data_IF_949420472265
#
_entry.id   IF_949420472265
#
_cell.length_a   1.000
_cell.length_b   1.000
_cell.length_c   1.000
_cell.angle_alpha   90.00
_cell.angle_beta   90.00
_cell.angle_gamma   90.00
#
_symmetry.space_group_name_H-M   'P 1'
#
loop_
_entity.id
_entity.type
_entity.pdbx_description
1 polymer ?
#
# COMPACT_ATOMS: atom_id res chain seq x y z
N UNK A 1 17.03 -14.88 16.34
CA UNK A 1 15.46 -14.71 16.33
C UNK A 1 15.28 -15.85 17.65
N UNK A 2 14.24 -15.82 18.17
CA UNK A 2 13.53 -16.40 19.08
C UNK A 2 12.29 -17.04 18.01
N UNK A 3 11.44 -18.42 18.42
CA UNK A 3 10.70 -19.33 17.71
C UNK A 3 9.30 -18.19 17.76
N UNK A 4 9.22 -17.62 18.62
CA UNK A 4 7.67 -16.77 18.65
C UNK A 4 7.75 -15.44 17.57
N UNK A 5 8.74 -14.73 17.09
CA UNK A 5 9.08 -14.33 16.34
C UNK A 5 9.10 -14.68 14.97
N UNK A 6 9.47 -15.80 14.99
CA UNK A 6 9.44 -16.61 13.33
C UNK A 6 7.83 -16.61 13.42
N UNK A 7 6.72 -17.13 14.31
CA UNK A 7 5.62 -17.50 14.13
C UNK A 7 4.93 -16.17 13.75
N UNK A 8 5.08 -15.36 15.00
CA UNK A 8 4.27 -13.97 14.51
C UNK A 8 4.62 -13.71 13.19
N UNK A 9 5.63 -13.29 12.60
CA UNK A 9 6.16 -13.11 11.18
C UNK A 9 5.57 -13.55 10.50
N UNK A 10 5.17 -14.87 10.25
CA UNK A 10 4.87 -15.86 9.09
C UNK A 10 3.13 -15.91 9.68
N UNK A 11 2.54 -16.18 11.01
CA UNK A 11 1.22 -15.80 10.98
C UNK A 11 0.62 -14.49 10.22
N UNK A 12 1.23 -13.18 10.50
CA UNK A 12 0.93 -11.86 10.39
C UNK A 12 0.63 -11.94 8.44
N UNK A 13 1.40 -12.60 8.20
CA UNK A 13 1.83 -12.49 6.49
C UNK A 13 0.54 -13.70 6.11
N UNK A 14 0.66 -14.58 6.38
CA UNK A 14 -0.39 -15.95 6.13
C UNK A 14 -2.20 -14.86 6.12
N UNK A 15 -2.23 -14.00 7.54
CA UNK A 15 -3.41 -13.72 8.01
C UNK A 15 -4.15 -12.91 6.89
N UNK A 16 -2.75 -11.85 6.55
CA UNK A 16 -3.10 -10.64 5.75
C UNK A 16 -3.39 -11.54 4.09
N UNK A 17 -2.33 -12.50 3.78
CA UNK A 17 -2.85 -13.32 2.30
C UNK A 17 -4.62 -13.69 2.46
N UNK A 18 -4.64 -14.32 3.35
CA UNK A 18 -6.38 -15.00 3.75
C UNK A 18 -7.45 -14.02 3.55
N UNK A 19 -7.18 -12.68 4.37
CA UNK A 19 -8.11 -11.67 4.40
C UNK A 19 -8.08 -10.94 3.49
N UNK A 20 -7.01 -10.48 2.59
CA UNK A 20 -6.73 -9.95 1.49
C UNK A 20 -7.23 -10.38 -0.07
N UNK A 21 -6.93 -12.16 0.31
CA UNK A 21 -7.96 -13.22 -0.74
C UNK A 21 -9.29 -12.91 -0.32
N UNK A 22 -9.52 -12.50 0.23
CA UNK A 22 -11.19 -12.71 0.40
C UNK A 22 -11.75 -10.77 0.52
N UNK A 23 -11.28 -10.23 0.75
CA UNK A 23 -11.88 -8.60 0.96
C UNK A 23 -11.61 -8.05 -0.76
N UNK A 24 -10.02 -8.56 -1.42
CA UNK A 24 -9.99 -7.69 -2.64
C UNK A 24 -10.92 -8.35 -3.78
N UNK A 25 -10.91 -9.24 -4.15
CA UNK A 25 -11.99 -9.96 -5.27
C UNK A 25 -13.92 -8.76 -5.22
N UNK A 26 -13.88 -9.02 -3.60
CA UNK A 26 -14.83 -8.52 -3.21
C UNK A 26 -15.29 -6.95 -3.75
N UNK A 27 -14.36 -6.31 -3.40
CA UNK A 27 -14.34 -4.55 -3.78
C UNK A 27 -14.00 -4.88 -5.38
N UNK A 28 -13.52 -5.75 -5.81
CA UNK A 28 -13.05 -5.33 -7.89
C UNK A 28 -14.22 -5.47 -7.94
N UNK A 29 -15.29 -6.73 -7.59
CA UNK A 29 -16.84 -7.51 -7.93
C UNK A 29 -17.30 -6.21 -8.35
N UNK A 30 -17.26 -5.23 -6.91
CA UNK A 30 -18.49 -4.37 -6.82
C UNK A 30 -18.06 -3.12 -7.20
N UNK A 31 -16.72 -2.68 -7.74
CA UNK A 31 -16.75 -1.66 -8.27
C UNK A 31 -16.96 -1.94 -9.81
N UNK A 32 -16.99 -3.22 -10.40
CA UNK A 32 -17.39 -3.53 -11.41
C UNK A 32 -18.30 -3.44 -11.72
N UNK A 33 -19.61 -3.98 -10.67
CA UNK A 33 -21.12 -4.09 -10.84
C UNK A 33 -21.38 -2.74 -10.80
N UNK A 34 -21.07 -1.66 -10.23
CA UNK A 34 -21.33 -0.69 -10.32
C UNK A 34 -20.95 0.55 -11.17
N UNK A 35 -20.08 0.06 -12.44
CA UNK A 35 -19.47 0.73 -12.95
C UNK A 35 -18.97 2.35 -12.65
N UNK A 36 -18.19 2.02 -11.70
CA UNK A 36 -17.29 2.90 -11.47
C UNK A 36 -16.19 3.08 -11.93
N UNK A 37 -16.29 3.08 -13.61
CA UNK A 37 -15.58 3.44 -14.64
C UNK A 37 -15.97 4.55 -14.99
N UNK A 38 -14.58 5.63 -15.81
CA UNK A 38 -15.36 6.50 -16.48
C UNK A 38 -16.04 5.85 -18.36
N UNK A 39 -17.09 6.41 -18.22
CA UNK A 39 -17.78 5.39 -19.90
C UNK A 39 -16.45 5.79 -20.93
N UNK A 40 -16.15 4.92 -22.13
CA UNK A 40 -15.34 5.01 -22.66
C UNK A 40 -15.84 6.14 -23.56
N UNK A 41 -15.11 7.04 -23.64
CA UNK A 41 -14.94 8.34 -24.55
C UNK A 41 -14.55 8.07 -26.05
N UNK A 42 -15.02 8.36 -27.47
CA UNK A 42 -14.49 7.95 -28.22
C UNK A 42 -13.25 8.21 -28.81
N UNK A 43 -12.21 9.03 -28.07
CA UNK A 43 -11.15 9.34 -28.36
C UNK A 43 -10.19 8.67 -27.37
N UNK A 44 -10.51 8.09 -26.51
CA UNK A 44 -9.72 7.33 -25.98
C UNK A 44 -9.43 5.50 -26.20
N UNK A 45 -9.24 5.54 -26.74
CA UNK A 45 -8.54 4.06 -27.38
C UNK A 45 -7.71 3.18 -26.59
N UNK A 46 -7.29 3.64 -25.84
CA UNK A 46 -6.06 2.51 -24.75
C UNK A 46 -6.02 2.84 -23.11
N UNK A 47 -7.16 3.47 -22.31
CA UNK A 47 -7.06 2.81 -21.07
C UNK A 47 -8.31 1.88 -20.77
N UNK A 48 -7.67 0.70 -20.19
CA UNK A 48 -8.22 -0.28 -19.16
C UNK A 48 -8.67 0.65 -18.10
N UNK A 49 -9.95 0.47 -17.57
CA UNK A 49 -10.48 1.14 -16.36
C UNK A 49 -9.71 0.41 -15.53
N UNK A 50 -8.65 0.27 -14.64
CA UNK A 50 -8.50 -0.40 -13.60
C UNK A 50 -9.04 0.24 -12.24
N UNK A 51 -9.52 -0.60 -11.55
CA UNK A 51 -10.04 -0.02 -10.03
C UNK A 51 -9.61 0.39 -9.13
N UNK A 52 -9.14 1.92 -9.24
CA UNK A 52 -8.33 2.36 -8.17
C UNK A 52 -8.67 1.78 -6.43
N UNK A 53 -9.86 1.26 -6.62
CA UNK A 53 -10.59 1.11 -5.36
C UNK A 53 -9.53 -0.26 -4.74
N UNK A 54 -8.94 -1.14 -5.42
CA UNK A 54 -8.84 -2.39 -4.78
C UNK A 54 -7.45 -1.85 -3.26
N UNK A 55 -6.90 -0.68 -3.54
CA UNK A 55 -6.14 -0.28 -2.77
C UNK A 55 -6.96 0.07 -1.23
N UNK A 56 -8.09 0.40 -0.94
CA UNK A 56 -8.87 0.48 -0.05
C UNK A 56 -8.81 -1.44 1.07
N UNK A 57 -8.89 -2.13 0.44
CA UNK A 57 -8.53 -3.18 1.34
C UNK A 57 -7.19 -3.02 2.10
N UNK A 58 -6.34 -2.55 1.86
CA UNK A 58 -4.89 -2.38 2.23
C UNK A 58 -4.75 -2.02 3.98
N UNK A 59 -5.36 -1.38 4.40
CA UNK A 59 -5.21 -0.56 5.60
C UNK A 59 -5.99 -1.52 6.46
N UNK A 60 -7.53 -1.89 6.35
CA UNK A 60 -8.19 -2.83 7.69
C UNK A 60 -7.96 -4.05 7.50
N UNK A 61 -7.23 -4.40 6.30
CA UNK A 61 -6.96 -5.97 6.46
C UNK A 61 -5.36 -6.62 7.24
N UNK A 62 -4.27 -5.47 7.21
CA UNK A 62 -3.11 -5.45 8.05
C UNK A 62 -3.57 -5.26 9.29
N UNK A 63 -4.79 -3.85 9.63
CA UNK A 63 -4.74 -3.76 10.89
C UNK A 63 -5.39 -4.91 11.49
N UNK A 64 -6.48 -5.70 11.29
CA UNK A 64 -7.37 -6.74 11.55
C UNK A 64 -6.33 -7.77 11.38
N UNK A 65 -5.47 -8.26 11.00
CA UNK A 65 -4.67 -9.39 10.82
C UNK A 65 -3.31 -9.12 12.40
N UNK A 66 -3.51 -7.57 12.49
CA UNK A 66 -2.61 -7.12 13.16
C UNK A 66 -2.70 -7.37 14.63
N UNK A 67 -4.24 -6.81 14.99
CA UNK A 67 -4.82 -6.61 15.73
C UNK A 67 -5.05 -8.15 16.89
N UNK A 68 -5.56 -9.07 15.78
CA UNK A 68 -5.88 -10.87 15.75
C UNK A 68 -4.99 -11.29 15.94
N UNK A 69 -3.65 -11.18 15.52
CA UNK A 69 -2.38 -11.60 16.13
C UNK A 69 -1.96 -11.46 17.83
N UNK A 70 -2.05 -9.84 17.79
CA UNK A 70 -1.69 -9.34 19.13
C UNK A 70 -2.82 -9.98 20.24
N UNK A 71 -4.31 -9.82 19.69
CA UNK A 71 -5.15 -11.00 20.81
C UNK A 71 -5.11 -12.44 20.72
N UNK A 72 -4.57 -13.02 20.17
CA UNK A 72 -3.79 -14.12 19.97
C UNK A 72 -3.06 -14.65 21.17
N UNK A 73 -1.42 -13.91 21.03
CA UNK A 73 -0.55 -13.41 21.38
C UNK A 73 -0.70 -13.17 23.22
N UNK A 74 -1.93 -12.59 23.37
CA UNK A 74 -1.92 -11.75 24.99
C UNK A 74 -2.79 -13.02 24.96
N UNK A 75 -3.54 -13.95 25.02
CA UNK A 75 -4.41 -14.72 25.50
C UNK A 75 -3.95 -15.82 25.48
N UNK A 76 -2.82 -16.77 25.08
CA UNK A 76 -2.10 -17.58 25.24
C UNK A 76 -0.50 -17.25 26.05
N UNK A 77 -0.35 -15.94 26.63
CA UNK A 77 0.55 -15.79 27.74
C UNK A 77 2.17 -14.90 27.16
N UNK A 78 1.91 -14.94 25.58
CA UNK A 78 2.94 -14.42 24.63
C UNK A 78 3.08 -12.84 24.92
N UNK A 79 3.91 -12.34 25.73
CA UNK A 79 3.77 -10.67 25.77
C UNK A 79 4.71 -9.59 25.06
N UNK A 80 5.86 -10.17 24.61
CA UNK A 80 6.73 -10.09 23.46
C UNK A 80 6.04 -9.02 22.99
N UNK A 81 5.34 -8.84 21.23
CA UNK A 81 4.47 -8.45 20.61
C UNK A 81 3.57 -7.22 21.48
N UNK A 82 3.23 -7.24 22.67
CA UNK A 82 2.67 -6.13 23.37
C UNK A 82 3.89 -5.14 23.79
N UNK A 83 5.07 -5.58 24.54
CA UNK A 83 5.97 -5.36 24.79
C UNK A 83 6.86 -4.33 23.81
N UNK A 84 7.11 -4.63 22.85
CA UNK A 84 7.59 -3.95 21.78
C UNK A 84 6.65 -2.77 21.31
N UNK A 85 5.45 -3.24 20.84
CA UNK A 85 4.36 -2.08 20.41
C UNK A 85 4.43 -0.96 21.73
N UNK A 86 4.32 -1.06 23.09
CA UNK A 86 4.78 -0.39 23.79
C UNK A 86 6.06 0.72 24.22
N UNK A 87 7.32 -0.50 23.78
CA UNK A 87 8.66 0.54 23.47
C UNK A 87 8.36 1.32 22.60
N UNK A 88 7.49 0.83 21.18
CA UNK A 88 7.67 1.79 20.25
C UNK A 88 6.81 2.80 19.89
N UNK A 89 5.68 3.41 21.50
CA UNK A 89 4.26 3.32 20.86
C UNK A 89 4.49 4.81 20.67
N UNK A 90 5.41 5.88 20.32
CA UNK A 90 5.52 7.23 20.40
C UNK A 90 5.23 7.19 18.72
N UNK A 91 6.80 6.51 18.12
CA UNK A 91 6.83 6.51 16.58
C UNK A 91 5.63 5.78 15.98
N UNK A 92 5.04 4.79 16.76
CA UNK A 92 3.58 4.13 16.02
C UNK A 92 2.17 4.97 15.88
N UNK A 93 1.95 5.77 17.04
CA UNK A 93 1.20 6.43 17.28
C UNK A 93 0.89 7.78 16.27
N UNK A 94 2.22 7.97 16.19
CA UNK A 94 2.04 9.08 15.02
C UNK A 94 2.36 8.54 13.60
N UNK A 95 2.97 7.88 13.32
CA UNK A 95 3.04 6.51 11.82
C UNK A 95 1.53 6.41 11.76
N UNK A 96 0.69 5.87 12.51
CA UNK A 96 -0.53 5.30 12.31
C UNK A 96 -1.30 6.48 11.95
N UNK A 97 -1.50 7.83 12.29
CA UNK A 97 -2.22 8.54 12.04
C UNK A 97 -2.00 8.88 10.64
N UNK A 98 -0.10 9.31 10.48
CA UNK A 98 0.12 9.77 9.15
C UNK A 98 -0.32 8.70 8.15
N UNK A 99 -0.52 7.59 8.16
CA UNK A 99 -0.90 6.54 7.71
C UNK A 99 -2.70 6.56 7.14
N UNK A 100 -3.33 6.35 8.37
CA UNK A 100 -4.77 7.27 8.44
C UNK A 100 -4.80 8.36 7.11
N UNK A 101 -4.18 9.41 7.28
CA UNK A 101 -4.58 10.80 7.08
C UNK A 101 -4.10 10.57 5.52
N UNK A 102 -3.01 9.82 5.18
CA UNK A 102 -3.11 9.26 3.66
C UNK A 102 -3.95 8.07 3.39
N UNK A 103 -4.04 7.81 3.77
CA UNK A 103 -5.26 6.82 3.25
C UNK A 103 -6.75 7.11 3.16
N UNK A 104 -7.45 8.20 4.00
CA UNK A 104 -8.69 8.83 3.74
C UNK A 104 -8.18 9.88 3.02
N UNK A 105 -7.10 10.28 2.58
CA UNK A 105 -6.94 11.00 1.18
C UNK A 105 -7.04 10.60 -0.23
N UNK A 106 -6.32 9.43 0.08
CA UNK A 106 -6.00 8.29 -0.79
C UNK A 106 -7.45 7.97 -1.65
N UNK A 107 -8.28 7.51 -0.31
CA UNK A 107 -9.73 7.41 -1.05
C UNK A 107 -10.87 8.48 -1.46
N UNK A 108 -10.46 9.38 -0.69
CA UNK A 108 -10.68 10.92 -1.14
C UNK A 108 -10.67 11.47 -2.72
N UNK A 109 -9.46 11.31 -3.21
CA UNK A 109 -9.18 10.94 -4.48
C UNK A 109 -9.99 9.96 -5.43
N UNK A 110 -9.92 9.13 -5.07
CA UNK A 110 -10.03 8.10 -5.56
C UNK A 110 -11.71 8.41 -6.09
N UNK A 111 -12.59 9.00 -5.01
CA UNK A 111 -13.92 9.39 -5.25
C UNK A 111 -14.31 10.78 -5.88
N UNK A 112 -13.82 11.33 -5.38
CA UNK A 112 -14.13 13.15 -5.84
C UNK A 112 -13.46 13.52 -6.55
N UNK A 113 -12.01 13.38 -6.70
CA UNK A 113 -10.83 13.87 -7.08
C UNK A 113 -9.90 14.99 -6.65
N UNK A 114 -9.20 14.98 -5.49
CA UNK A 114 -8.73 16.04 -4.54
C UNK A 114 -7.30 16.50 -5.65
N UNK A 115 -7.61 18.04 -4.80
CA UNK A 115 -6.61 18.93 -5.99
C UNK A 115 -5.07 18.50 -5.20
N UNK A 116 -4.06 18.63 -6.19
CA UNK A 116 -2.97 18.90 -6.29
C UNK A 116 -2.52 18.84 -4.65
N UNK A 117 -2.78 20.25 -4.43
CA UNK A 117 -2.25 21.32 -3.59
C UNK A 117 -2.47 20.54 -2.09
N UNK A 118 -3.99 20.37 -1.87
CA UNK A 118 -4.26 19.86 -0.95
C UNK A 118 -3.60 18.90 -0.34
N UNK A 119 -3.25 17.50 -1.76
CA UNK A 119 -2.41 15.95 -1.55
C UNK A 119 -1.34 16.55 -0.77
N UNK A 120 -0.32 17.45 -1.45
CA UNK A 120 0.45 17.96 -0.84
C UNK A 120 0.75 18.38 0.35
N UNK A 121 -0.04 19.36 1.06
CA UNK A 121 0.17 19.94 1.49
C UNK A 121 -0.41 18.63 3.01
N UNK A 122 -1.14 17.46 2.85
CA UNK A 122 -1.46 16.51 3.53
C UNK A 122 0.11 15.36 3.94
N UNK A 123 0.77 15.17 2.17
CA UNK A 123 1.77 14.85 2.88
C UNK A 123 2.72 15.50 3.47
N UNK A 124 3.23 16.82 3.51
CA UNK A 124 4.14 18.13 4.31
C UNK A 124 3.32 17.07 6.00
N UNK A 125 2.21 17.60 6.43
CA UNK A 125 1.73 17.47 7.41
C UNK A 125 2.23 15.68 8.28
N UNK A 126 1.99 14.70 7.02
CA UNK A 126 2.28 13.63 7.52
C UNK A 126 3.94 13.20 7.88
N UNK A 127 4.64 14.01 6.90
CA UNK A 127 6.34 14.07 7.05
C UNK A 127 6.55 14.13 8.28
N UNK A 128 5.40 15.43 8.96
CA UNK A 128 6.05 16.29 10.71
C UNK A 128 5.47 15.34 11.31
N UNK A 129 4.70 14.82 11.01
CA UNK A 129 4.39 13.86 12.27
C UNK A 129 5.16 13.04 12.50
N UNK A 130 5.37 11.86 11.37
CA UNK A 130 6.79 11.09 11.69
C UNK A 130 8.06 11.58 12.74
N UNK A 131 8.20 12.83 11.70
CA UNK A 131 9.49 13.54 12.69
C UNK A 131 9.02 13.85 14.51
N UNK A 132 7.96 14.13 14.76
CA UNK A 132 7.37 14.48 15.79
C UNK A 132 7.38 12.96 16.33
N UNK A 133 7.12 11.91 15.95
CA UNK A 133 7.52 10.68 16.21
C UNK A 133 8.23 10.07 16.70
N UNK A 134 9.63 10.74 16.25
CA UNK A 134 10.94 10.38 16.67
C UNK A 134 11.44 9.66 15.37
N UNK A 135 10.88 9.51 14.05
CA UNK A 135 11.12 9.59 12.81
C UNK A 135 12.31 10.31 12.30
N UNK A 136 13.23 10.12 12.16
CA UNK A 136 14.05 11.45 11.47
C UNK A 136 15.47 11.09 11.11
N UNK A 137 15.56 10.96 9.74
CA UNK A 137 16.92 10.71 9.40
C UNK A 137 17.63 12.22 10.16
N UNK A 138 18.52 11.76 10.52
CA UNK A 138 19.59 12.34 11.30
C UNK A 138 20.67 12.12 11.48
N UNK A 139 21.06 11.20 10.41
CA UNK A 139 22.40 10.97 9.66
C UNK A 139 22.40 9.97 8.85
N UNK A 140 23.13 9.48 7.91
CA UNK A 140 23.52 8.80 7.16
C UNK A 140 24.42 7.81 7.10
N UNK A 141 24.65 7.61 8.28
CA UNK A 141 25.32 6.53 8.53
C UNK A 141 26.69 6.37 7.70
N UNK A 142 27.92 7.07 8.14
CA UNK A 142 28.80 7.64 7.42
C UNK A 142 28.75 7.28 6.14
N UNK A 143 27.63 7.16 5.61
CA UNK A 143 27.59 7.48 3.38
C UNK A 143 28.12 8.69 3.45
N UNK A 144 28.83 9.37 2.36
CA UNK A 144 29.05 10.53 2.42
C UNK A 144 30.29 11.60 3.18
N UNK A 145 30.54 10.80 4.24
CA UNK A 145 31.12 11.16 5.10
C UNK A 145 30.29 12.12 6.43
N UNK A 146 28.52 12.03 6.10
CA UNK A 146 27.70 12.64 6.93
C UNK A 146 27.22 11.69 8.09
N UNK A 147 28.09 11.66 9.63
CA UNK A 147 27.44 10.97 10.72
C UNK A 147 26.49 11.29 11.19
N UNK A 148 26.72 12.69 11.41
CA UNK A 148 25.29 13.31 12.17
C UNK A 148 24.60 14.84 11.40
N UNK A 149 23.61 15.03 11.30
CA UNK A 149 22.98 16.30 10.52
C UNK A 149 21.92 16.94 11.80
N UNK A 150 22.19 18.19 11.56
CA UNK A 150 21.52 19.07 12.63
C UNK A 150 20.12 19.56 11.89
N UNK A 151 19.19 19.53 13.20
CA UNK A 151 18.06 19.21 13.06
C UNK A 151 17.16 20.06 11.88
N UNK A 152 17.93 21.44 11.65
CA UNK A 152 17.42 22.31 10.74
C UNK A 152 17.08 21.90 8.89
N UNK A 153 18.42 20.61 9.14
CA UNK A 153 18.38 20.40 7.83
C UNK A 153 17.25 18.81 7.87
N UNK A 154 18.07 17.92 8.84
CA UNK A 154 17.39 16.34 9.05
C UNK A 154 15.80 16.68 8.83
N UNK A 155 15.03 17.86 9.44
CA UNK A 155 13.31 18.06 9.28
C UNK A 155 13.13 17.95 8.60
N UNK A 156 13.32 18.82 7.34
CA UNK A 156 13.12 19.33 6.22
C UNK A 156 13.50 18.09 4.75
N UNK A 157 14.71 17.56 5.10
CA UNK A 157 14.83 16.28 4.49
C UNK A 157 14.05 15.39 4.96
N UNK A 158 13.57 14.96 5.82
CA UNK A 158 12.71 13.78 6.34
C UNK A 158 11.12 13.55 5.83
N UNK A 159 10.71 15.24 5.81
CA UNK A 159 9.90 15.64 4.86
C UNK A 159 9.90 15.52 3.54
N UNK A 160 10.90 15.70 3.64
CA UNK A 160 10.96 16.11 1.66
C UNK A 160 11.28 14.84 1.23
N UNK A 161 11.63 13.75 1.75
CA UNK A 161 11.91 12.17 1.33
C UNK A 161 10.81 11.50 1.16
N UNK A 162 10.13 11.83 2.68
CA UNK A 162 8.58 11.33 2.83
C UNK A 162 7.55 11.58 1.65
N UNK A 163 7.53 13.16 1.30
CA UNK A 163 6.55 13.36 0.24
C UNK A 163 7.04 12.71 -1.27
N UNK A 164 8.49 12.66 -1.47
CA UNK A 164 8.78 12.19 -2.70
C UNK A 164 8.64 10.71 -2.99
N UNK A 165 8.71 10.25 -1.87
CA UNK A 165 8.40 8.68 -1.62
C UNK A 165 7.05 8.79 -2.62
N UNK A 166 6.07 9.11 -1.34
CA UNK A 166 5.05 8.69 -1.91
C UNK A 166 3.99 9.20 -3.28
N UNK A 167 4.74 10.10 -3.50
CA UNK A 167 4.68 10.96 -4.98
C UNK A 167 5.20 9.78 -6.21
N UNK A 168 6.72 9.53 -5.54
CA UNK A 168 7.07 8.62 -6.54
C UNK A 168 5.80 7.57 -6.91
N UNK A 169 5.86 6.64 -5.69
CA UNK A 169 4.82 5.60 -6.08
C UNK A 169 3.49 5.62 -6.99
N UNK A 170 3.01 6.82 -6.54
CA UNK A 170 1.55 7.54 -7.00
C UNK A 170 1.89 7.14 -8.34
N UNK A 171 3.36 8.63 -8.88
CA UNK A 171 3.37 8.17 -10.40
C UNK A 171 3.56 6.86 -11.38
N UNK A 172 4.48 6.15 -10.50
CA UNK A 172 4.73 4.44 -10.90
C UNK A 172 3.65 3.85 -10.92
N UNK A 173 2.57 4.02 -10.22
CA UNK A 173 0.66 3.09 -10.52
C UNK A 173 0.08 3.63 -11.58
N UNK A 174 0.09 4.68 -11.77
CA UNK A 174 -0.28 6.04 -12.91
C UNK A 174 0.61 5.65 -14.24
N UNK A 175 1.46 4.76 -14.38
CA UNK A 175 2.05 4.61 -16.10
C UNK A 175 2.25 3.45 -16.23
N UNK A 176 1.88 2.22 -15.52
CA UNK A 176 2.23 0.67 -15.79
C UNK A 176 1.29 -0.33 -14.81
N UNK A 177 0.96 0.31 -13.90
CA UNK A 177 0.37 -0.42 -12.89
C UNK A 177 1.30 -1.82 -12.06
N UNK A 178 2.42 -1.93 -12.10
CA UNK A 178 3.69 -2.68 -11.96
C UNK A 178 4.01 -1.76 -10.26
N UNK A 179 3.53 -0.99 -10.09
CA UNK A 179 3.67 -0.22 -8.47
C UNK A 179 3.95 -1.59 -7.59
N UNK A 180 2.70 -2.44 -7.36
CA UNK A 180 2.64 -3.62 -6.38
C UNK A 180 3.67 -5.00 -6.70
N UNK A 181 3.93 -4.77 -7.30
CA UNK A 181 4.98 -5.84 -7.81
C UNK A 181 6.27 -5.54 -7.03
N UNK A 182 6.85 -3.82 -7.82
CA UNK A 182 8.31 -3.04 -7.31
C UNK A 182 7.68 -2.94 -5.75
N UNK A 183 6.75 -2.76 -4.97
CA UNK A 183 6.06 -2.64 -3.92
C UNK A 183 6.86 -4.04 -2.89
N UNK A 184 5.76 -4.97 -3.61
CA UNK A 184 6.41 -6.27 -3.25
C UNK A 184 8.13 -6.79 -2.77
N UNK A 185 8.50 -6.35 -3.90
CA UNK A 185 10.23 -7.03 -3.82
C UNK A 185 10.64 -5.79 -3.03
N UNK A 186 10.67 -4.57 -3.10
CA UNK A 186 10.92 -3.47 -1.40
C UNK A 186 10.71 -4.28 -0.15
N UNK A 187 8.98 -4.47 0.42
CA UNK A 187 8.79 -4.96 1.10
C UNK A 187 9.35 -6.17 1.97
N UNK A 188 9.70 -7.19 1.08
CA UNK A 188 10.58 -8.18 0.94
C UNK A 188 12.16 -7.95 1.38
N UNK A 189 12.60 -7.02 1.01
CA UNK A 189 13.71 -6.52 1.61
C UNK A 189 13.50 -6.10 2.52
N UNK A 190 13.11 -5.22 2.87
CA UNK A 190 12.63 -4.45 4.07
C UNK A 190 12.21 -5.42 4.94
N UNK A 191 11.37 -6.13 5.17
CA UNK A 191 11.32 -7.43 6.02
C UNK A 191 12.16 -7.78 6.49
N UNK A 192 13.23 -8.47 5.46
CA UNK A 192 14.73 -9.30 5.82
C UNK A 192 15.45 -8.48 6.31
N UNK A 193 15.81 -7.24 6.05
CA UNK A 193 16.47 -6.48 6.82
C UNK A 193 16.26 -5.77 7.97
N UNK A 194 14.94 -5.90 8.51
CA UNK A 194 14.45 -5.64 9.91
C UNK A 194 14.48 -6.75 10.80
N UNK A 195 14.22 -7.56 10.37
CA UNK A 195 14.83 -9.19 10.84
C UNK A 195 16.54 -9.12 11.65
N UNK A 196 17.53 -8.71 10.27
CA UNK A 196 18.53 -9.19 10.42
C UNK A 196 19.24 -7.71 11.60
N UNK A 197 18.47 -6.56 11.62
CA UNK A 197 18.46 -5.67 12.87
C UNK A 197 17.79 -5.78 14.13
N UNK A 198 17.33 -7.42 14.00
CA UNK A 198 16.10 -7.24 15.37
C UNK A 198 15.20 -6.52 15.50
N UNK A 199 14.77 -5.69 14.53
CA UNK A 199 13.42 -5.19 14.65
C UNK A 199 12.14 -5.57 14.30
N UNK A 200 11.87 -6.68 15.16
CA UNK A 200 10.91 -7.74 14.72
C UNK A 200 9.11 -7.04 14.62
N UNK A 201 8.93 -6.20 15.11
CA UNK A 201 7.64 -4.99 14.96
C UNK A 201 7.71 -4.61 13.54
N UNK A 202 8.76 -3.71 13.16
CA UNK A 202 8.98 -3.41 11.68
C UNK A 202 9.00 -4.34 10.74
N UNK A 203 9.68 -5.83 10.87
CA UNK A 203 9.73 -6.72 9.85
C UNK A 203 7.98 -7.38 9.94
N UNK A 204 7.52 -7.45 11.06
CA UNK A 204 6.04 -7.93 10.81
C UNK A 204 5.15 -7.11 9.61
N UNK A 205 5.36 -5.79 10.25
CA UNK A 205 5.01 -4.36 9.59
C UNK A 205 4.70 -4.49 7.96
N UNK A 206 6.07 -5.05 7.46
CA UNK A 206 6.61 -4.92 6.31
C UNK A 206 5.97 -6.70 5.71
N UNK A 207 5.85 -7.56 6.15
CA UNK A 207 5.46 -8.78 5.58
C UNK A 207 3.99 -8.70 5.98
N UNK A 208 3.39 -8.22 6.58
CA UNK A 208 2.01 -7.92 6.83
C UNK A 208 1.74 -7.18 5.14
N UNK A 209 2.28 -6.01 5.24
CA UNK A 209 2.20 -5.15 3.75
C UNK A 209 1.95 -6.35 2.36
N UNK A 210 3.41 -6.80 2.74
CA UNK A 210 3.95 -7.90 1.25
C UNK A 210 2.75 -9.08 1.43
N UNK A 211 1.69 -9.54 1.98
CA UNK A 211 1.14 -10.58 2.00
C UNK A 211 -0.38 -9.99 1.80
N UNK A 212 -0.62 -8.66 1.69
CA UNK A 212 -1.57 -7.84 0.70
C UNK A 212 -1.47 -7.61 -0.35
N UNK A 213 0.04 -7.20 -0.07
CA UNK A 213 0.22 -7.16 -1.90
C UNK A 213 0.23 -7.96 -2.73
N UNK A 214 0.36 -9.62 -1.87
CA UNK A 214 0.80 -10.76 -3.26
C UNK A 214 -0.96 -10.99 -3.76
N UNK A 215 -2.12 -11.12 -2.90
CA UNK A 215 -3.62 -11.00 -3.89
C UNK A 215 -3.96 -10.28 -4.43
N UNK A 216 -3.36 -8.90 -4.07
CA UNK A 216 -3.48 -7.37 -4.95
C UNK A 216 -3.16 -7.73 -6.12
N UNK A 217 -1.69 -8.15 -6.58
CA UNK A 217 -0.99 -8.29 -7.41
C UNK A 217 -1.35 -9.68 -8.39
N UNK A 218 -2.05 -9.94 -7.91
CA UNK A 218 -2.66 -11.20 -8.42
C UNK A 218 -4.18 -11.06 -9.27
N UNK A 219 -4.85 -10.54 -8.34
CA UNK A 219 -6.52 -10.21 -8.46
C UNK A 219 -6.46 -9.06 -9.60
N UNK A 220 -5.60 -8.00 -9.65
CA UNK A 220 -5.26 -6.83 -10.50
C UNK A 220 -4.95 -7.19 -11.91
N UNK A 221 -4.33 -9.07 -11.88
CA UNK A 221 -3.67 -9.34 -13.27
C UNK A 221 -4.71 -9.85 -13.91
N UNK A 222 -5.46 -10.52 -13.08
CA UNK A 222 -6.95 -10.86 -13.67
C UNK A 222 -7.52 -10.09 -14.29
N UNK A 223 -8.04 -9.06 -13.14
CA UNK A 223 -9.03 -8.02 -13.73
C UNK A 223 -8.78 -7.67 -15.20
N UNK A 224 -7.51 -7.20 -15.13
CA UNK A 224 -6.95 -6.18 -16.12
C UNK A 224 -6.92 -7.64 -17.73
N UNK A 225 -6.84 -8.73 -17.56
CA UNK A 225 -6.65 -9.66 -18.55
C UNK A 225 -7.94 -10.27 -19.01
N UNK A 226 -9.08 -9.80 -18.07
CA UNK A 226 -10.65 -10.09 -18.49
C UNK A 226 -11.08 -9.05 -19.18
N UNK A 227 -11.07 -8.05 -18.93
CA UNK A 227 -11.01 -6.42 -19.45
C UNK A 227 -10.84 -6.65 -20.45
N UNK A 228 -9.41 -6.80 -21.03
CA UNK A 228 -9.06 -6.83 -21.89
C UNK A 228 -9.63 -8.00 -23.59
N UNK A 229 -10.09 -8.86 -22.46
CA UNK A 229 -10.69 -10.04 -23.69
C UNK A 229 -12.28 -9.31 -23.79
N UNK A 230 -12.45 -8.73 -22.71
CA UNK A 230 -14.05 -8.10 -23.27
C UNK A 230 -14.16 -6.98 -23.74
N UNK A 231 -13.01 -5.73 -23.87
CA UNK A 231 -13.21 -4.79 -24.84
C UNK A 231 -13.08 -5.48 -26.35
N UNK A 232 -11.70 -6.80 -26.82
CA UNK A 232 -11.05 -7.47 -27.91
C UNK A 232 -12.66 -7.94 -28.20
N UNK A 233 -13.48 -8.57 -27.35
CA UNK A 233 -15.00 -9.52 -28.18
C UNK A 233 -15.53 -8.25 -28.81
N UNK A 234 -15.81 -7.67 -27.97
CA UNK A 234 -17.07 -5.97 -28.53
C UNK A 234 -15.97 -5.59 -29.94
N UNK A 235 -15.05 -5.52 -29.65
CA UNK A 235 -14.55 -4.71 -31.11
C UNK A 235 -14.66 -5.33 -32.02
N UNK A 236 -14.41 -7.17 -31.95
CA UNK A 236 -15.20 -7.95 -32.91
C UNK A 236 -16.19 -7.47 -33.53
N UNK A 237 -17.61 -8.05 -32.53
CA UNK A 237 -18.97 -8.25 -32.88
C UNK A 237 -19.20 -6.87 -33.41
N UNK A 238 -18.61 -5.56 -33.15
CA UNK A 238 -18.89 -4.31 -33.92
C UNK A 238 -18.04 -4.12 -35.10
N UNK A 239 -17.42 -5.01 -35.27
CA UNK A 239 -16.61 -5.23 -36.95
C UNK A 239 -17.64 -6.41 -38.00
N UNK A 240 -18.12 -6.65 -37.66
CA UNK A 240 -18.61 -8.18 -38.69
C UNK A 240 -20.10 -7.13 -38.46
N UNK A 241 -20.63 -6.58 -37.14
CA UNK A 241 -21.87 -5.86 -37.57
C UNK A 241 -21.69 -4.60 -38.81
N UNK A 242 -20.96 -3.87 -38.67
CA UNK A 242 -20.64 -2.89 -39.89
C UNK A 242 -19.93 -3.98 -41.25
N UNK A 243 -19.87 -4.72 -41.24
CA UNK A 243 -19.55 -5.64 -42.32
C UNK A 243 -20.95 -6.18 -43.11
N UNK A 244 -22.18 -6.64 -41.93
CA UNK A 244 -23.11 -6.85 -42.99
C UNK A 244 -24.47 -5.72 -42.95
N UNK A 245 -23.60 -4.94 -42.47
CA UNK A 245 -24.93 -3.41 -42.70
C UNK A 245 -24.11 -2.67 -44.24
N UNK A 246 -22.83 -2.97 -44.08
CA UNK A 246 -22.43 -2.59 -45.97
C UNK A 246 -22.69 -3.84 -46.70
N UNK A 247 -22.94 -5.44 -47.00
CA UNK A 247 -23.71 -6.16 -47.94
C UNK A 247 -25.22 -6.27 -47.85
#
# INVERSE_FOLDING_TARGET
MSLIWIVNILSVFFLCVFFAGIVIPQILLIAFRRRLFDEPDERKIHQCVVPRLGGMAFKPVVFFSFVLLLAVNVSTGHDELLKEIGAEALPLAYAFCAIIMLYLVGIADDLIGVRYRAKFFIQIVCGIMLVAGGVELSDLHGMLFIHSMPSWISIPLTVFVTVFIINAINLIDGIDGLASGLCSIAFLFYGMTFIWFHQYLYAMLAFATLGVLIPFYYYKEIYIETERIIIRNFKQMNKYSKRDAIN
#
